data_IF_858879669891
#
_entry.id   IF_858879669891
#
_cell.length_a   1.000
_cell.length_b   1.000
_cell.length_c   1.000
_cell.angle_alpha   90.00
_cell.angle_beta   90.00
_cell.angle_gamma   90.00
#
_symmetry.space_group_name_H-M   'P 1'
#
loop_
_entity.id
_entity.type
_entity.pdbx_description
1 polymer ?
#
# COMPACT_ATOMS: atom_id res chain seq x y z
N UNK A 1 -4.54 -8.78 31.35
CA UNK A 1 -5.79 -9.41 31.07
C UNK A 1 -6.24 -8.45 29.66
N UNK A 2 -6.50 -8.74 28.42
CA UNK A 2 -7.03 -8.15 27.41
C UNK A 2 -8.47 -8.20 27.50
N UNK A 3 -9.34 -7.12 27.34
CA UNK A 3 -10.92 -7.14 27.11
C UNK A 3 -10.75 -7.72 25.99
N UNK A 4 -11.75 -8.65 25.71
CA UNK A 4 -12.15 -9.37 24.37
C UNK A 4 -13.14 -8.15 23.90
N UNK A 5 -13.36 -7.58 22.87
CA UNK A 5 -14.24 -6.40 22.22
C UNK A 5 -14.73 -7.18 21.46
N UNK A 6 -16.09 -7.67 22.23
CA UNK A 6 -17.20 -8.34 21.33
C UNK A 6 -18.22 -6.87 20.40
N UNK A 7 -17.86 -6.96 19.47
CA UNK A 7 -18.88 -5.78 18.65
C UNK A 7 -20.15 -6.48 18.03
N UNK A 8 -21.24 -6.13 18.09
CA UNK A 8 -22.27 -6.02 17.65
C UNK A 8 -22.70 -5.65 16.05
N UNK A 9 -22.78 -6.50 15.11
CA UNK A 9 -22.91 -6.17 13.62
C UNK A 9 -23.84 -5.27 13.49
N UNK A 10 -24.97 -5.00 13.72
CA UNK A 10 -26.23 -4.25 13.75
C UNK A 10 -25.63 -2.86 14.41
N UNK A 11 -24.90 -2.32 15.44
CA UNK A 11 -24.46 -1.18 16.11
C UNK A 11 -23.16 -0.84 15.21
N UNK A 12 -22.27 -1.88 14.81
CA UNK A 12 -21.62 -1.72 14.01
C UNK A 12 -21.45 -1.11 12.39
N UNK A 13 -22.99 -1.66 12.04
CA UNK A 13 -23.46 -1.21 10.35
C UNK A 13 -24.26 0.49 10.81
N UNK A 14 -24.39 0.72 12.15
CA UNK A 14 -25.12 2.36 12.33
C UNK A 14 -24.03 2.80 12.68
N UNK A 15 -22.75 2.76 12.99
CA UNK A 15 -21.81 3.52 13.40
C UNK A 15 -21.05 3.58 11.77
N UNK A 16 -21.16 2.49 11.25
CA UNK A 16 -20.27 2.96 10.01
C UNK A 16 -20.85 3.83 9.04
N UNK A 17 -22.46 4.12 8.99
CA UNK A 17 -23.04 4.63 8.11
C UNK A 17 -23.16 6.07 8.84
N UNK A 18 -22.50 6.44 9.43
CA UNK A 18 -22.00 7.68 10.05
C UNK A 18 -21.07 8.25 9.56
N UNK A 19 -19.37 7.31 9.84
CA UNK A 19 -18.18 7.35 10.04
C UNK A 19 -18.13 7.96 8.24
N UNK A 20 -18.47 6.74 7.51
CA UNK A 20 -18.42 6.92 6.08
C UNK A 20 -18.03 8.38 5.66
N UNK A 21 -19.47 9.16 5.87
CA UNK A 21 -19.57 10.30 4.98
C UNK A 21 -18.25 11.16 5.85
N UNK A 22 -18.37 11.13 6.61
CA UNK A 22 -17.39 12.13 7.45
C UNK A 22 -15.79 11.90 6.94
N UNK A 23 -15.75 10.58 7.02
CA UNK A 23 -14.40 10.23 6.17
C UNK A 23 -14.30 11.26 4.65
N UNK A 24 -15.11 10.47 3.85
CA UNK A 24 -15.76 11.26 2.94
C UNK A 24 -15.15 12.24 2.34
N UNK A 25 -15.97 13.27 3.02
CA UNK A 25 -15.93 14.87 3.40
C UNK A 25 -14.34 15.24 3.58
N UNK A 26 -13.82 14.80 4.90
CA UNK A 26 -12.36 15.17 5.53
C UNK A 26 -11.10 14.88 4.05
N UNK A 27 -11.62 13.73 3.97
CA UNK A 27 -10.04 13.00 2.65
C UNK A 27 -10.61 13.11 1.23
N UNK A 28 -11.08 13.96 0.78
CA UNK A 28 -11.92 13.88 -0.63
C UNK A 28 -10.98 12.99 -1.68
N UNK A 29 -9.65 14.08 -1.67
CA UNK A 29 -9.02 13.24 -2.06
C UNK A 29 -7.63 12.01 -2.08
N UNK A 30 -8.80 11.32 -1.31
CA UNK A 30 -7.51 9.78 -0.43
C UNK A 30 -7.48 8.81 -1.57
N UNK A 31 -6.27 8.47 -1.70
CA UNK A 31 -5.73 7.99 -3.39
C UNK A 31 -4.68 6.99 -2.84
N UNK A 32 -3.83 6.02 -3.83
CA UNK A 32 -3.21 5.22 -3.35
C UNK A 32 -1.69 6.24 -3.17
N UNK A 33 -0.85 6.15 -1.87
CA UNK A 33 0.40 7.03 -1.61
C UNK A 33 1.70 6.42 -2.39
N UNK A 34 1.65 5.28 -2.79
CA UNK A 34 2.69 4.36 -3.32
C UNK A 34 2.63 5.49 -4.84
N UNK A 35 4.00 5.55 -5.38
CA UNK A 35 4.17 5.63 -6.83
C UNK A 35 4.19 4.70 -7.92
N UNK A 36 3.29 4.83 -8.94
CA UNK A 36 3.45 3.73 -9.52
C UNK A 36 3.07 4.09 -11.25
N UNK A 37 3.46 3.62 -12.24
CA UNK A 37 2.97 3.84 -13.82
C UNK A 37 2.31 2.79 -14.66
N UNK A 38 2.85 1.58 -13.57
CA UNK A 38 2.27 0.57 -14.20
C UNK A 38 1.57 -0.85 -13.17
N UNK A 39 0.83 -1.86 -13.49
CA UNK A 39 0.48 -2.13 -12.51
C UNK A 39 0.96 -3.50 -11.81
N UNK A 40 2.51 -3.65 -12.95
CA UNK A 40 3.92 -4.33 -12.21
C UNK A 40 4.66 -3.51 -11.11
N UNK A 41 4.82 -2.31 -11.78
CA UNK A 41 5.46 -1.49 -10.28
C UNK A 41 4.45 -1.35 -9.16
N UNK A 42 3.28 -1.45 -9.63
CA UNK A 42 2.66 -1.09 -8.06
C UNK A 42 2.44 -2.49 -7.21
N UNK A 43 2.43 -3.73 -8.10
CA UNK A 43 2.94 -5.04 -7.54
C UNK A 43 4.17 -4.74 -6.66
N UNK A 44 5.50 -4.42 -6.95
CA UNK A 44 6.48 -4.58 -6.36
C UNK A 44 6.36 -3.33 -5.63
N UNK A 45 6.15 -2.51 -5.57
CA UNK A 45 5.59 -1.27 -4.64
C UNK A 45 4.74 -2.27 -3.23
N UNK A 46 3.75 -2.12 -3.41
CA UNK A 46 3.27 -2.99 -2.81
C UNK A 46 3.63 -4.08 -1.66
N UNK A 47 4.49 -4.88 -2.20
CA UNK A 47 5.44 -6.29 -1.99
C UNK A 47 6.64 -5.21 -0.54
N UNK A 48 7.20 -4.53 -1.23
CA UNK A 48 7.88 -3.56 -0.74
C UNK A 48 7.91 -2.54 0.66
N UNK A 49 6.30 -2.48 0.02
CA UNK A 49 5.36 -1.54 1.72
C UNK A 49 5.03 -2.47 2.84
N UNK A 50 5.58 -3.62 2.58
CA UNK A 50 5.60 -4.75 3.95
C UNK A 50 6.40 -3.90 4.84
N UNK A 51 5.71 -3.82 5.92
CA UNK A 51 6.66 -3.21 7.37
C UNK A 51 7.48 -2.20 7.25
N UNK A 52 7.04 -1.61 6.19
CA UNK A 52 7.92 -0.02 5.32
C UNK A 52 6.40 1.14 5.22
N UNK A 53 7.51 2.16 5.29
CA UNK A 53 6.38 3.77 4.90
C UNK A 53 6.44 3.48 3.57
N UNK A 54 5.42 4.06 2.89
CA UNK A 54 5.24 3.92 1.80
C UNK A 54 5.62 5.63 1.12
N UNK A 55 6.16 6.67 1.64
CA UNK A 55 7.91 7.44 1.92
C UNK A 55 8.89 6.94 1.34
N UNK A 56 9.30 5.71 1.91
CA UNK A 56 10.79 5.31 1.64
C UNK A 56 10.42 4.43 0.70
N UNK A 57 9.31 3.68 0.47
CA UNK A 57 9.55 2.89 -1.02
C UNK A 57 9.28 3.69 -1.95
N UNK A 58 8.71 5.06 -1.97
CA UNK A 58 8.79 5.79 -3.12
C UNK A 58 10.05 6.32 -3.31
N UNK A 59 10.92 6.54 -2.48
CA UNK A 59 12.33 6.79 -2.75
C UNK A 59 13.45 6.18 -3.16
N UNK A 60 13.00 4.31 -2.90
CA UNK A 60 13.60 3.21 -3.89
C UNK A 60 13.21 3.25 -5.08
N UNK A 61 12.02 3.03 -5.47
CA UNK A 61 11.61 3.01 -6.45
C UNK A 61 11.45 3.57 -7.47
N UNK A 62 12.01 4.86 -6.91
CA UNK A 62 11.94 6.00 -8.42
C UNK A 62 13.43 5.12 -9.07
N UNK A 63 14.09 5.10 -8.80
CA UNK A 63 15.53 4.41 -8.99
C UNK A 63 15.38 3.04 -9.84
N UNK A 64 14.59 1.94 -9.01
CA UNK A 64 14.60 0.56 -9.25
C UNK A 64 13.54 0.30 -10.43
N UNK A 65 12.94 1.27 -10.47
CA UNK A 65 11.83 1.19 -11.63
C UNK A 65 12.67 1.71 -12.88
N UNK A 66 13.20 2.52 -12.92
CA UNK A 66 14.17 2.97 -14.07
C UNK A 66 15.11 2.20 -14.65
N UNK A 67 15.66 0.78 -13.80
CA UNK A 67 16.37 -0.18 -13.66
C UNK A 67 15.73 -1.40 -14.24
N UNK A 68 14.70 -1.75 -13.44
CA UNK A 68 14.03 -2.91 -14.02
C UNK A 68 12.40 -2.46 -13.78
N UNK A 69 12.30 -2.54 -15.49
CA UNK A 69 11.20 -2.29 -16.19
C UNK A 69 10.34 -3.38 -16.41
N UNK A 70 10.35 -4.58 -15.85
CA UNK A 70 9.29 -5.50 -16.06
C UNK A 70 10.11 -6.67 -15.20
N UNK A 71 8.95 -8.21 -15.47
CA UNK A 71 9.33 -9.40 -14.64
C UNK A 71 10.89 -9.64 -15.03
N UNK A 72 11.21 -9.78 -16.33
CA UNK A 72 12.47 -10.22 -16.50
C UNK A 72 13.48 -9.70 -16.33
N UNK A 73 13.61 -8.54 -16.13
CA UNK A 73 14.95 -7.52 -15.77
C UNK A 73 15.39 -8.37 -14.28
N UNK A 74 14.09 -8.56 -13.41
CA UNK A 74 14.47 -8.98 -12.17
C UNK A 74 15.15 -10.70 -12.07
N UNK A 75 14.79 -11.36 -13.03
CA UNK A 75 15.12 -12.68 -13.25
C UNK A 75 16.23 -12.39 -13.72
N UNK A 76 16.77 -11.62 -14.57
CA UNK A 76 18.45 -11.85 -15.56
C UNK A 76 19.48 -11.50 -14.39
N UNK A 77 19.31 -11.04 -13.40
CA UNK A 77 20.14 -10.64 -11.87
C UNK A 77 20.29 -11.56 -10.84
N UNK A 78 21.63 -11.70 -10.58
CA UNK A 78 21.32 -12.64 -9.06
C UNK A 78 21.15 -12.06 -8.10
N UNK A 79 20.46 -12.92 -7.15
CA UNK A 79 19.49 -12.10 -5.99
C UNK A 79 20.58 -11.32 -5.12
N UNK A 80 21.64 -11.51 -5.04
CA UNK A 80 22.25 -10.27 -3.84
C UNK A 80 22.49 -8.61 -4.93
N UNK A 81 22.57 -9.02 -5.71
CA UNK A 81 22.33 -7.61 -6.66
C UNK A 81 21.00 -6.57 -6.22
N UNK A 82 19.97 -7.54 -5.66
CA UNK A 82 18.78 -7.38 -5.23
C UNK A 82 18.46 -6.90 -4.35
N UNK A 83 19.23 -7.68 -3.00
CA UNK A 83 18.98 -7.05 -1.83
C UNK A 83 20.07 -5.90 -1.46
#
# INVERSE_FOLDING_TARGET
MKKKITVDPAEAKTRLLKILPILKKTYPDAKIALHWDTPWNLLVAVILSAQCTDVRVNIITQDLFKKYKGPQDYLDVEAEELE
#
